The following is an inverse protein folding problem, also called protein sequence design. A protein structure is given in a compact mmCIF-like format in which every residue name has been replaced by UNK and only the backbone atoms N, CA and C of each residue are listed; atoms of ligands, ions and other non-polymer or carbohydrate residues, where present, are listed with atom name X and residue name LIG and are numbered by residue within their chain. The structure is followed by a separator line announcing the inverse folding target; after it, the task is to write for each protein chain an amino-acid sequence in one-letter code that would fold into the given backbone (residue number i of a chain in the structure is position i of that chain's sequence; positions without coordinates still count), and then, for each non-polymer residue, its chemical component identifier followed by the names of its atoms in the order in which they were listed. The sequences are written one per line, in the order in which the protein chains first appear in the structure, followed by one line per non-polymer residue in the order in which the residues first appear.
data_IF_502482902396
#
_entry.id   IF_502482902396
#
_cell.length_a   1.000
_cell.length_b   1.000
_cell.length_c   1.000
_cell.angle_alpha   90.00
_cell.angle_beta   90.00
_cell.angle_gamma   90.00
#
_symmetry.space_group_name_H-M   'P 1'
#
loop_
_entity.id
_entity.type
_entity.pdbx_description
1 polymer ?
#
# COMPACT_ATOMS: atom_id res chain seq x y z
N UNK A 1 0.14 -8.98 -19.85
CA UNK A 1 -1.01 -8.17 -19.90
C UNK A 1 -0.58 -6.47 -20.53
N UNK A 2 -0.78 -6.10 -21.19
CA UNK A 2 -0.73 -4.84 -21.65
C UNK A 2 -1.13 -3.64 -20.74
N UNK A 3 -0.37 -3.19 -19.67
CA UNK A 3 -0.71 -1.86 -19.17
C UNK A 3 -0.62 -0.71 -19.82
N UNK A 4 -1.81 -0.01 -20.24
CA UNK A 4 -1.42 1.43 -21.24
C UNK A 4 -1.58 3.14 -20.08
N UNK A 5 -0.90 3.07 -20.16
CA UNK A 5 -1.31 4.18 -19.40
C UNK A 5 -1.40 5.73 -20.10
N UNK A 6 -2.45 6.31 -19.93
CA UNK A 6 -3.32 7.57 -20.50
C UNK A 6 -2.54 8.35 -19.81
N UNK A 7 -1.54 9.66 -20.61
CA UNK A 7 -1.37 10.88 -19.74
C UNK A 7 -2.46 11.57 -19.66
N UNK A 8 -2.66 12.17 -18.56
CA UNK A 8 -3.60 13.24 -18.24
C UNK A 8 -3.52 14.64 -18.19
N UNK A 9 -3.37 15.76 -18.84
CA UNK A 9 -2.42 16.91 -19.17
C UNK A 9 -2.07 17.73 -18.10
N UNK A 10 -2.61 17.08 -16.86
CA UNK A 10 -2.51 18.03 -15.22
C UNK A 10 -1.38 17.64 -14.64
N UNK A 11 -0.53 18.65 -14.26
CA UNK A 11 1.00 18.64 -13.59
C UNK A 11 1.02 17.73 -12.56
N UNK A 12 0.94 16.04 -13.17
CA UNK A 12 1.68 14.93 -12.35
C UNK A 12 2.79 14.55 -12.82
N UNK A 13 3.82 15.15 -11.96
CA UNK A 13 5.11 14.00 -12.49
C UNK A 13 5.12 12.48 -12.18
N UNK A 14 4.43 12.23 -13.42
CA UNK A 14 4.15 10.67 -13.21
C UNK A 14 5.64 9.86 -13.20
N UNK A 15 5.43 9.07 -12.00
CA UNK A 15 6.63 8.00 -11.47
C UNK A 15 5.87 6.90 -12.37
N UNK A 16 6.63 6.14 -13.00
CA UNK A 16 6.12 4.99 -13.97
C UNK A 16 7.18 3.73 -13.53
N UNK A 17 6.74 2.90 -13.44
CA UNK A 17 7.76 1.88 -13.46
C UNK A 17 6.89 0.80 -13.95
N UNK A 18 7.19 -0.52 -14.59
CA UNK A 18 6.81 -2.00 -15.23
C UNK A 18 7.93 -2.96 -14.85
N UNK A 19 7.36 -3.96 -13.90
CA UNK A 19 8.34 -4.94 -13.46
C UNK A 19 7.17 -6.30 -14.40
N UNK A 20 8.03 -7.31 -14.70
CA UNK A 20 7.82 -8.34 -14.91
C UNK A 20 7.83 -8.67 -13.65
N UNK A 21 6.55 -9.65 -13.31
CA UNK A 21 6.22 -10.48 -12.19
C UNK A 21 6.58 -11.76 -11.82
N UNK A 22 6.80 -12.51 -13.21
CA UNK A 22 7.47 -13.76 -13.49
C UNK A 22 8.50 -13.76 -12.68
N UNK A 23 9.68 -12.81 -12.87
CA UNK A 23 10.89 -13.07 -12.51
C UNK A 23 11.74 -11.47 -12.25
N UNK A 24 10.94 -10.59 -11.90
CA UNK A 24 11.66 -9.45 -11.29
C UNK A 24 12.20 -8.23 -11.93
N UNK A 25 12.42 -8.82 -12.90
CA UNK A 25 13.11 -7.73 -14.04
C UNK A 25 12.23 -6.43 -13.90
N UNK A 26 13.16 -5.61 -14.30
CA UNK A 26 12.55 -3.80 -14.53
C UNK A 26 12.08 -3.53 -15.72
N UNK A 27 11.02 -4.10 -16.56
CA UNK A 27 10.44 -3.59 -17.78
C UNK A 27 10.54 -2.17 -18.39
N UNK A 28 10.43 -1.03 -17.31
CA UNK A 28 10.31 0.20 -17.57
C UNK A 28 10.38 1.05 -16.30
N UNK A 29 11.09 2.16 -16.25
CA UNK A 29 11.24 3.14 -15.61
C UNK A 29 11.20 4.14 -15.75
N UNK A 30 10.99 5.29 -15.12
CA UNK A 30 10.73 6.47 -15.25
C UNK A 30 10.69 7.30 -13.94
N UNK A 31 11.83 8.46 -13.75
CA UNK A 31 11.66 9.31 -12.43
C UNK A 31 11.59 10.44 -12.72
N UNK A 32 10.28 10.68 -13.45
CA UNK A 32 9.51 11.52 -13.57
C UNK A 32 9.54 12.77 -14.89
N UNK A 33 9.06 13.88 -15.06
CA UNK A 33 9.15 14.84 -16.00
C UNK A 33 10.52 15.55 -15.58
N UNK A 34 10.86 16.96 -16.42
CA UNK A 34 11.79 17.53 -16.18
C UNK A 34 13.31 16.93 -15.19
N UNK A 35 13.68 15.79 -15.17
CA UNK A 35 14.62 15.33 -15.31
C UNK A 35 16.04 15.84 -15.62
N UNK A 36 17.30 16.51 -14.84
CA UNK A 36 18.65 17.01 -15.33
C UNK A 36 19.09 15.50 -15.29
N UNK A 37 20.47 15.49 -16.21
CA UNK A 37 21.09 14.62 -16.44
C UNK A 37 22.18 14.29 -14.54
N UNK A 38 21.92 13.31 -14.80
CA UNK A 38 22.48 12.70 -12.78
C UNK A 38 21.51 13.47 -12.07
N UNK A 39 20.70 13.45 -12.45
CA UNK A 39 19.75 14.44 -11.26
C UNK A 39 18.80 12.87 -10.09
N UNK A 40 18.34 13.08 -9.32
CA UNK A 40 17.40 12.18 -8.85
C UNK A 40 16.60 11.98 -9.43
N UNK A 41 16.54 9.95 -9.43
CA UNK A 41 15.53 9.27 -9.91
C UNK A 41 14.26 9.01 -9.11
N UNK A 42 13.23 9.60 -9.18
CA UNK A 42 12.60 9.93 -7.78
C UNK A 42 11.77 8.59 -7.71
N UNK A 43 12.02 8.08 -8.85
CA UNK A 43 11.33 6.52 -9.01
C UNK A 43 12.39 5.25 -7.71
N UNK A 44 13.15 5.86 -7.30
CA UNK A 44 14.19 4.91 -6.45
C UNK A 44 14.66 5.62 -5.11
N UNK A 45 15.10 7.19 -5.62
CA UNK A 45 15.88 7.77 -4.68
C UNK A 45 15.10 8.19 -3.56
N UNK A 46 13.71 8.11 -3.90
CA UNK A 46 12.69 9.36 -2.65
C UNK A 46 11.92 8.51 -2.11
N UNK A 47 11.80 8.42 -0.68
CA UNK A 47 11.06 7.53 -0.24
C UNK A 47 9.82 8.46 0.11
N UNK A 48 8.42 8.02 -0.14
CA UNK A 48 7.27 9.45 -0.25
C UNK A 48 6.36 8.36 0.26
N UNK A 49 5.28 9.03 1.06
CA UNK A 49 4.04 8.72 1.88
C UNK A 49 3.22 7.39 0.40
N UNK A 50 3.20 6.40 0.92
CA UNK A 50 2.49 5.86 -0.36
C UNK A 50 0.51 5.87 -0.48
N UNK A 51 0.15 6.65 0.91
CA UNK A 51 -1.23 6.44 0.57
C UNK A 51 -1.99 5.91 0.65
N UNK A 52 -3.18 5.84 0.25
CA UNK A 52 -4.16 4.42 0.12
C UNK A 52 -3.30 3.15 -0.45
N UNK A 53 -2.79 3.22 -1.24
CA UNK A 53 -1.93 2.26 -1.67
C UNK A 53 -1.30 1.22 -1.02
N UNK A 54 -1.30 1.77 0.14
CA UNK A 54 -0.76 1.04 1.27
C UNK A 54 -1.92 -0.20 2.17
N UNK A 55 -3.11 0.51 1.52
CA UNK A 55 -3.87 -0.75 2.09
C UNK A 55 -3.99 -2.52 1.67
N UNK A 56 -3.81 -2.59 0.46
CA UNK A 56 -3.53 -4.39 0.30
C UNK A 56 -2.43 -4.94 1.18
N UNK A 57 -1.08 -3.72 1.30
CA UNK A 57 0.09 -4.30 1.38
C UNK A 57 0.16 -4.64 3.38
N UNK A 58 -0.34 -3.72 3.59
CA UNK A 58 -0.46 -3.66 5.92
C UNK A 58 -2.05 -3.72 6.12
N UNK A 59 -2.92 -3.52 5.64
CA UNK A 59 -4.14 -3.98 6.32
C UNK A 59 -4.90 -5.54 6.16
N UNK A 60 -4.99 -5.29 5.01
CA UNK A 60 -5.84 -6.70 4.16
C UNK A 60 -5.07 -7.69 3.93
N UNK A 61 -3.91 -7.88 3.32
CA UNK A 61 -3.14 -9.06 3.26
C UNK A 61 -2.91 -9.76 4.44
N UNK A 62 -2.35 -9.26 5.51
CA UNK A 62 -1.39 -9.57 6.46
C UNK A 62 -2.58 -10.62 7.09
N UNK A 63 -3.59 -10.20 7.39
CA UNK A 63 -4.98 -10.44 7.78
C UNK A 63 -5.52 -12.03 7.17
N UNK A 64 -5.09 -11.68 5.83
CA UNK A 64 -5.59 -12.97 4.86
C UNK A 64 -4.35 -14.08 5.31
N UNK A 65 -3.51 -13.94 5.34
CA UNK A 65 -2.38 -14.76 4.98
C UNK A 65 -2.16 -15.34 6.35
N UNK A 66 -1.94 -14.32 7.76
CA UNK A 66 -1.79 -15.12 9.39
C UNK A 66 -3.74 -15.38 10.05
N UNK A 67 -4.50 -14.49 9.56
CA UNK A 67 -5.81 -14.57 10.53
C UNK A 67 -7.02 -15.09 10.09
N UNK A 68 -6.49 -16.08 8.64
CA UNK A 68 -7.23 -16.73 7.55
C UNK A 68 -8.75 -15.99 7.43
N UNK A 69 -8.72 -14.50 6.80
CA UNK A 69 -9.73 -13.83 6.13
C UNK A 69 -9.96 -14.06 4.56
N UNK A 70 -11.04 -13.99 4.41
CA UNK A 70 -11.73 -14.09 3.22
C UNK A 70 -11.51 -13.12 2.15
N UNK A 71 -12.06 -12.53 1.29
CA UNK A 71 -12.81 -11.91 0.83
C UNK A 71 -14.08 -11.22 0.85
N UNK A 72 -14.81 -12.40 1.72
CA UNK A 72 -15.85 -11.87 2.05
C UNK A 72 -16.25 -11.36 4.01
N UNK A 73 -14.79 -11.43 4.62
CA UNK A 73 -14.42 -11.21 6.17
C UNK A 73 -15.15 -9.66 6.41
N UNK A 74 -16.13 -9.55 7.32
CA UNK A 74 -16.70 -8.49 7.62
C UNK A 74 -16.16 -7.15 8.19
N UNK A 75 -16.06 -5.88 8.15
CA UNK A 75 -15.73 -4.78 8.63
C UNK A 75 -17.05 -3.88 8.47
N UNK A 76 -17.11 -3.30 9.87
CA UNK A 76 -18.56 -2.08 9.99
C UNK A 76 -17.49 -0.64 9.67
N UNK A 77 -18.09 -0.23 8.78
CA UNK A 77 -17.74 1.38 8.39
C UNK A 77 -18.64 2.29 8.86
N UNK A 78 -18.11 2.44 10.23
CA UNK A 78 -18.80 3.47 11.27
C UNK A 78 -17.86 4.50 12.22
N UNK A 79 -18.15 5.79 12.29
CA UNK A 79 -17.33 6.79 13.39
C UNK A 79 -15.92 5.74 14.24
N UNK A 80 -14.95 5.56 13.95
CA UNK A 80 -13.79 5.05 14.40
C UNK A 80 -12.39 5.88 14.24
N UNK A 81 -11.76 5.98 15.34
CA UNK A 81 -10.10 6.55 15.63
C UNK A 81 -8.89 4.99 15.57
N UNK A 82 -7.60 6.08 15.94
CA UNK A 82 -6.65 5.10 16.24
C UNK A 82 -6.85 4.89 17.61
N UNK A 83 -5.98 3.87 17.66
CA UNK A 83 -5.52 3.81 19.58
C UNK A 83 -4.94 5.26 20.04
N UNK A 84 -5.73 5.74 21.55
CA UNK A 84 -5.28 6.93 21.66
C UNK A 84 -6.21 8.18 21.21
N UNK A 85 -7.29 7.89 20.61
CA UNK A 85 -8.39 8.56 20.67
C UNK A 85 -8.74 9.51 19.32
N UNK A 86 -7.66 10.36 18.53
CA UNK A 86 -7.94 10.52 17.02
C UNK A 86 -8.65 9.98 16.11
N UNK A 87 -10.13 10.79 15.82
CA UNK A 87 -10.93 10.01 15.16
C UNK A 87 -10.24 10.08 13.96
N UNK A 88 -10.92 9.26 13.03
CA UNK A 88 -10.49 9.77 11.27
C UNK A 88 -11.59 9.62 10.44
N UNK A 89 -11.72 9.94 9.34
CA UNK A 89 -12.88 9.98 8.68
C UNK A 89 -12.66 9.49 6.93
N UNK A 90 -14.04 9.00 6.44
CA UNK A 90 -13.42 8.80 5.15
C UNK A 90 -13.55 9.60 4.30
N UNK A 91 -12.92 9.42 3.28
CA UNK A 91 -12.80 10.74 1.74
C UNK A 91 -14.02 11.13 1.96
N UNK A 92 -14.52 10.73 1.60
CA UNK A 92 -15.84 11.03 1.48
C UNK A 92 -16.94 11.34 2.52
N UNK A 93 -16.27 11.52 4.08
CA UNK A 93 -17.17 11.53 5.07
C UNK A 93 -18.23 11.16 5.36
N UNK A 94 -18.69 10.10 4.38
CA UNK A 94 -19.96 9.09 4.48
C UNK A 94 -19.09 7.49 5.29
N UNK A 95 -20.61 7.05 5.98
CA UNK A 95 -20.52 5.99 6.29
C UNK A 95 -21.46 4.58 5.69
N UNK A 96 -20.90 3.61 5.36
CA UNK A 96 -21.32 2.79 4.66
C UNK A 96 -21.78 1.48 5.86
N UNK A 97 -21.80 1.52 6.77
CA UNK A 97 -22.11 0.04 7.77
C UNK A 97 -21.12 -0.73 7.50
N UNK A 98 -21.85 -2.57 7.10
CA UNK A 98 -21.59 -3.56 7.17
C UNK A 98 -20.69 -3.46 5.41
N UNK A 99 -19.69 -3.37 5.50
CA UNK A 99 -19.08 -4.14 4.19
C UNK A 99 -17.93 -5.12 4.15
N UNK A 100 -18.21 -6.48 2.93
CA UNK A 100 -16.93 -7.02 3.02
C UNK A 100 -15.52 -6.68 2.86
N UNK A 101 -14.37 -7.75 3.14
CA UNK A 101 -12.91 -7.22 2.64
C UNK A 101 -13.00 -6.75 1.30
N UNK A 102 -13.48 -7.45 0.49
CA UNK A 102 -13.81 -7.30 -1.18
C UNK A 102 -14.44 -5.12 -1.20
N UNK A 103 -15.14 -5.36 -0.54
CA UNK A 103 -16.04 -3.63 -0.82
C UNK A 103 -15.33 -2.89 -0.54
N UNK A 104 -14.75 -3.18 1.32
CA UNK A 104 -13.86 -2.38 1.97
C UNK A 104 -12.53 -1.67 1.52
N UNK A 105 -11.82 -2.36 0.62
CA UNK A 105 -10.71 -2.48 0.01
C UNK A 105 -11.24 -1.92 -1.63
N UNK A 106 -11.73 -2.55 -2.33
CA UNK A 106 -12.82 -1.58 -3.92
C UNK A 106 -12.89 -0.15 -3.83
N UNK A 107 -13.55 0.10 -2.83
CA UNK A 107 -14.29 1.46 -2.02
C UNK A 107 -12.80 2.52 -1.23
N UNK A 108 -11.76 1.38 -1.60
CA UNK A 108 -10.55 2.39 -0.61
C UNK A 108 -11.15 3.37 1.26
N UNK A 109 -11.48 2.37 1.45
CA UNK A 109 -12.56 3.06 2.64
C UNK A 109 -11.64 3.08 3.81
N UNK A 110 -11.14 4.33 4.79
CA UNK A 110 -10.56 4.53 5.25
C UNK A 110 -10.73 3.91 6.66
N UNK A 111 -11.53 3.43 7.25
CA UNK A 111 -12.21 3.27 8.48
C UNK A 111 -12.01 1.50 8.58
N UNK A 112 -12.84 0.72 7.67
CA UNK A 112 -12.78 -0.39 7.63
C UNK A 112 -11.00 -0.65 7.53
N UNK A 113 -10.14 0.30 6.58
CA UNK A 113 -8.75 -0.31 6.49
C UNK A 113 -7.97 0.34 7.79
N UNK A 114 -8.25 1.05 8.56
CA UNK A 114 -7.45 0.87 9.99
C UNK A 114 -8.41 -0.10 10.88
N UNK A 115 -9.37 -0.77 10.99
CA UNK A 115 -10.13 -1.43 11.85
C UNK A 115 -9.22 -2.78 11.73
N UNK A 116 -8.65 -3.26 9.98
CA UNK A 116 -8.51 -4.23 9.25
C UNK A 116 -6.63 -4.37 10.11
N UNK A 117 -6.11 -2.94 10.06
CA UNK A 117 -4.99 -2.77 10.46
C UNK A 117 -4.41 -3.14 11.70
N UNK A 118 -5.45 -2.79 12.34
CA UNK A 118 -5.78 -3.06 14.23
C UNK A 118 -5.82 -4.54 14.71
N UNK A 119 -6.57 -4.99 13.44
CA UNK A 119 -6.77 -6.91 13.85
C UNK A 119 -6.43 -7.56 12.94
N UNK A 120 -5.22 -7.22 12.41
CA UNK A 120 -4.43 -8.01 11.78
C UNK A 120 -3.00 -7.69 12.35
N UNK A 121 -3.07 -7.00 13.39
CA UNK A 121 -1.94 -7.17 14.75
C UNK A 121 -0.70 -6.63 14.21
N UNK A 122 0.40 -5.39 14.47
CA UNK A 122 1.16 -5.08 14.12
C UNK A 122 2.44 -6.07 13.87
N UNK A 123 2.59 -7.52 14.62
CA UNK A 123 3.42 -8.52 14.43
C UNK A 123 3.15 -8.94 13.02
N UNK A 124 1.79 -9.12 12.85
CA UNK A 124 1.85 -9.79 11.62
C UNK A 124 1.87 -8.99 10.19
N UNK A 125 1.51 -7.91 10.31
CA UNK A 125 1.69 -6.86 9.52
C UNK A 125 2.89 -6.58 9.32
N UNK A 126 3.94 -6.40 10.20
CA UNK A 126 5.35 -6.08 10.32
C UNK A 126 6.51 -7.36 9.24
N UNK A 127 5.71 -8.47 9.73
CA UNK A 127 6.05 -10.05 9.37
C UNK A 127 5.60 -10.00 7.74
N UNK A 128 5.06 -9.64 7.67
CA UNK A 128 4.53 -9.58 5.84
C UNK A 128 4.66 -8.54 5.18
N UNK A 129 4.87 -7.32 5.82
CA UNK A 129 5.61 -6.19 4.95
C UNK A 129 7.01 -6.49 4.36
N UNK A 130 7.39 -6.79 5.68
CA UNK A 130 9.02 -7.11 5.20
C UNK A 130 9.17 -8.46 4.17
N UNK A 131 8.33 -9.47 4.70
CA UNK A 131 8.54 -10.21 3.71
C UNK A 131 8.16 -9.97 2.07
N UNK A 132 7.84 -8.95 1.88
CA UNK A 132 7.70 -8.54 0.36
C UNK A 132 8.35 -7.11 -0.25
N UNK A 133 9.48 -6.81 0.94
CA UNK A 133 10.41 -5.92 0.51
C UNK A 133 10.16 -4.75 1.40
N UNK A 134 9.12 -4.54 1.73
CA UNK A 134 9.67 -3.12 2.18
C UNK A 134 9.64 -2.85 4.00
N UNK A 135 10.26 -2.08 4.10
CA UNK A 135 10.69 -1.84 5.51
C UNK A 135 9.89 -0.85 5.79
N UNK A 136 9.27 -1.00 7.00
CA UNK A 136 8.38 -0.08 7.59
C UNK A 136 9.12 0.93 8.35
N UNK A 137 8.44 2.51 8.75
CA UNK A 137 8.88 3.06 9.77
C UNK A 137 8.52 2.79 11.04
N UNK A 138 9.54 2.93 12.02
CA UNK A 138 9.26 3.10 13.26
C UNK A 138 9.70 3.60 13.93
N UNK A 139 8.70 4.49 14.76
CA UNK A 139 8.99 5.30 16.20
C UNK A 139 9.29 4.39 17.46
N UNK A 140 10.57 4.48 18.06
CA UNK A 140 11.01 3.36 19.27
C UNK A 140 10.53 2.23 18.86
N UNK A 141 10.95 1.81 17.82
CA UNK A 141 10.39 0.18 17.66
C UNK A 141 9.04 -0.06 17.42
N UNK A 142 8.17 0.88 17.27
CA UNK A 142 6.51 0.73 17.09
C UNK A 142 6.50 0.97 15.57
N UNK A 143 5.65 0.50 14.99
CA UNK A 143 5.11 0.94 13.72
C UNK A 143 3.41 1.77 13.86
N UNK A 144 3.10 2.71 13.69
CA UNK A 144 2.23 3.08 14.09
C UNK A 144 0.95 2.98 13.20
N UNK A 145 0.04 3.18 13.67
CA UNK A 145 -1.50 3.01 12.80
C UNK A 145 -1.61 3.97 11.57
N UNK A 146 -0.89 5.11 11.61
CA UNK A 146 -1.28 5.89 10.47
C UNK A 146 -0.47 5.21 9.24
N UNK A 147 -0.10 3.94 9.53
CA UNK A 147 0.21 3.24 8.16
C UNK A 147 -0.74 2.51 7.36
N UNK A 148 -1.99 2.47 8.55
CA UNK A 148 -3.10 1.94 7.63
C UNK A 148 -3.64 2.67 6.42
N UNK A 149 -3.33 4.04 6.79
CA UNK A 149 -3.33 5.17 5.66
C UNK A 149 -2.56 5.52 4.34
N UNK A 150 -0.96 4.54 4.90
CA UNK A 150 -0.01 5.14 4.18
C UNK A 150 0.30 6.54 4.39
N UNK A 151 0.19 6.92 5.66
CA UNK A 151 0.81 8.29 6.19
C UNK A 151 2.28 7.81 7.03
N UNK A 152 3.14 7.54 6.00
CA UNK A 152 4.51 6.84 7.08
C UNK A 152 5.15 7.79 5.77
N UNK A 153 6.74 7.92 5.78
CA UNK A 153 7.98 8.10 5.29
C UNK A 153 8.36 6.79 4.91
N UNK A 154 8.93 5.68 4.08
CA UNK A 154 9.64 4.63 4.00
C UNK A 154 9.36 3.63 2.71
N UNK A 155 8.56 3.80 1.90
CA UNK A 155 8.39 3.53 0.71
C UNK A 155 9.11 4.40 -0.96
N UNK A 156 9.50 3.86 -1.55
CA UNK A 156 9.54 4.25 -3.23
C UNK A 156 8.71 3.09 -3.79
N UNK A 157 8.74 4.39 -5.33
CA UNK A 157 7.55 3.54 -6.25
C UNK A 157 8.05 1.98 -6.77
N UNK A 158 9.64 2.11 -7.01
CA UNK A 158 10.06 0.26 -6.90
C UNK A 158 9.78 -0.65 -5.72
N UNK A 159 9.99 -0.28 -4.67
CA UNK A 159 9.35 -1.71 -3.49
C UNK A 159 7.93 -1.99 -3.69
N UNK A 160 7.23 -0.57 -3.55
CA UNK A 160 5.90 -1.06 -3.94
C UNK A 160 5.65 -1.70 -5.02
N UNK A 161 6.10 -1.61 -6.37
CA UNK A 161 5.77 -2.44 -7.34
C UNK A 161 6.39 -3.60 -7.05
N UNK A 162 7.38 -4.19 -6.58
CA UNK A 162 7.91 -5.33 -6.17
C UNK A 162 6.43 -6.14 -5.08
N UNK A 163 6.49 -5.05 -4.14
CA UNK A 163 5.41 -5.84 -3.10
C UNK A 163 4.13 -6.15 -3.88
N UNK A 164 3.85 -5.31 -4.66
CA UNK A 164 2.45 -5.57 -4.91
C UNK A 164 2.81 -6.39 -6.56
N UNK A 165 3.55 -7.17 -6.92
CA UNK A 165 4.17 -7.97 -7.86
C UNK A 165 3.24 -9.40 -7.19
N UNK A 166 3.60 -9.79 -6.37
CA UNK A 166 3.65 -10.76 -5.02
C UNK A 166 1.90 -11.60 -5.58
N UNK A 167 0.64 -9.92 -5.68
CA UNK A 167 -0.29 -10.33 -5.82
C UNK A 167 -0.95 -11.37 -7.34
N UNK A 168 0.09 -11.30 -8.17
CA UNK A 168 -0.18 -11.39 -9.56
C UNK A 168 0.80 -12.69 -9.46
N UNK A 169 1.81 -13.30 -9.12
CA UNK A 169 2.81 -14.49 -9.39
C UNK A 169 2.43 -15.53 -8.38
N UNK A 170 1.34 -15.73 -7.44
CA UNK A 170 0.76 -16.75 -7.03
C UNK A 170 1.59 -16.48 -5.18
N UNK A 171 1.99 -15.45 -5.02
CA UNK A 171 2.28 -14.84 -3.46
C UNK A 171 4.12 -14.94 -3.31
N UNK A 172 4.76 -15.07 -4.41
CA UNK A 172 6.42 -15.32 -4.36
C UNK A 172 6.64 -13.47 -4.50
N UNK A 173 7.67 -13.07 -3.55
CA UNK A 173 8.67 -11.94 -3.73
C UNK A 173 9.84 -12.27 -4.64
N UNK A 174 9.98 -11.54 -5.19
CA UNK A 174 11.26 -11.54 -5.65
C UNK A 174 11.79 -10.14 -5.91
N UNK A 175 12.87 -9.94 -5.38
CA UNK A 175 13.61 -8.63 -6.19
C UNK A 175 13.98 -8.05 -7.26
N UNK A 176 13.87 -6.70 -7.45
CA UNK A 176 13.80 -6.25 -8.36
C UNK A 176 15.42 -6.11 -9.11
N UNK A 177 15.51 -6.16 -10.43
CA UNK A 177 16.53 -6.25 -11.19
C UNK A 177 16.94 -5.67 -12.40
#
# INVERSE_FOLDING_TARGET
MKVTLIPSESFVTAITRALDVENGGIVAISGGRNTVALGLNRATDLNNQPGSTAKPLFDYAPGVEYNNWSTYTPFIDEPHGYTGGSQIKNWDGSYYGFLTLRQSLGLSRNIPALKAFQNAGRKNIEKFVTSVGIEPEKENGVMHEGHALGSFNGTNPLEMAAAYAVFANGGYYIEPY
#
